data_IF_229844819031
#
_entry.id   IF_229844819031
#
_cell.length_a   1.000
_cell.length_b   1.000
_cell.length_c   1.000
_cell.angle_alpha   90.00
_cell.angle_beta   90.00
_cell.angle_gamma   90.00
#
_symmetry.space_group_name_H-M   'P 1'
#
loop_
_entity.id
_entity.type
_entity.pdbx_description
1 polymer ?
#
# COMPACT_ATOMS: atom_id res chain seq x y z
N UNK A 1 24.30 1.48 11.70
CA UNK A 1 23.22 1.05 11.29
C UNK A 1 22.42 0.77 13.06
N UNK A 2 21.62 1.21 13.59
CA UNK A 2 20.84 0.04 14.67
C UNK A 2 19.32 -0.14 13.92
N UNK A 3 19.21 -1.18 13.99
CA UNK A 3 18.00 -1.72 13.16
C UNK A 3 17.27 -1.78 14.67
N UNK A 4 16.20 -0.79 14.48
CA UNK A 4 15.26 -0.63 15.07
C UNK A 4 14.15 -1.73 15.09
N UNK A 5 13.83 -2.50 16.10
CA UNK A 5 13.04 -3.08 16.09
C UNK A 5 11.13 -2.48 16.04
N UNK A 6 10.68 -2.93 15.07
CA UNK A 6 8.99 -2.38 15.24
C UNK A 6 7.82 -3.70 15.85
N UNK A 7 6.77 -3.50 16.37
CA UNK A 7 5.70 -4.53 16.79
C UNK A 7 5.13 -4.77 15.68
N UNK A 8 4.76 -5.85 15.09
CA UNK A 8 4.33 -6.29 14.15
C UNK A 8 2.65 -6.10 14.28
N UNK A 9 2.07 -5.16 15.75
CA UNK A 9 0.91 -5.25 15.75
C UNK A 9 0.74 -3.01 15.08
N UNK A 10 1.42 -2.88 15.44
CA UNK A 10 1.65 -1.36 15.22
C UNK A 10 1.71 -1.23 13.20
N UNK A 11 2.49 -2.32 12.88
CA UNK A 11 3.09 -2.51 11.23
C UNK A 11 1.43 -2.95 10.79
N UNK A 12 0.86 -3.58 11.49
CA UNK A 12 -0.50 -4.24 10.66
C UNK A 12 -1.82 -2.74 10.93
N UNK A 13 -1.59 -2.10 12.34
CA UNK A 13 -2.87 -1.35 12.15
C UNK A 13 -2.18 0.47 11.43
N UNK A 14 -0.84 0.64 11.12
CA UNK A 14 -0.36 1.15 10.15
C UNK A 14 -0.70 0.58 8.82
N UNK A 15 -0.58 -0.26 8.47
CA UNK A 15 -1.40 -0.88 7.09
C UNK A 15 -2.60 -0.51 6.71
N UNK A 16 -4.06 -0.68 7.88
CA UNK A 16 -4.99 -0.50 7.45
C UNK A 16 -5.44 0.53 7.82
N UNK A 17 -4.65 1.77 8.51
CA UNK A 17 -5.33 3.12 8.53
C UNK A 17 -4.57 3.52 7.01
N UNK A 18 -3.39 3.25 6.49
CA UNK A 18 -2.87 3.63 5.14
C UNK A 18 -3.85 3.14 4.32
N UNK A 19 -4.29 1.95 3.90
CA UNK A 19 -5.24 1.37 3.05
C UNK A 19 -6.77 1.88 3.20
N UNK A 20 -6.97 2.18 4.03
CA UNK A 20 -8.69 3.22 4.69
C UNK A 20 -8.64 4.29 3.99
N UNK A 21 -7.32 5.06 4.23
CA UNK A 21 -6.93 6.53 3.34
C UNK A 21 -7.03 6.08 2.03
N UNK A 22 -6.36 5.26 1.59
CA UNK A 22 -6.45 4.71 0.18
C UNK A 22 -7.87 5.02 -0.65
N UNK A 23 -8.93 3.64 0.27
CA UNK A 23 -9.99 3.89 -0.05
C UNK A 23 -10.42 5.53 -0.15
N UNK A 24 -10.56 6.66 1.35
CA UNK A 24 -11.15 7.79 0.97
C UNK A 24 -11.27 8.47 -0.31
N UNK A 25 -9.76 8.10 -0.58
CA UNK A 25 -9.25 8.98 -2.23
C UNK A 25 -9.12 8.11 -3.42
N UNK A 26 -9.97 7.25 -3.32
CA UNK A 26 -9.32 6.05 -4.37
C UNK A 26 -9.51 6.50 -5.92
N UNK A 27 -9.82 7.60 -5.74
CA UNK A 27 -9.96 7.80 -7.28
C UNK A 27 -8.72 8.74 -7.80
N UNK A 28 -8.02 9.16 -6.37
CA UNK A 28 -7.01 9.73 -7.12
C UNK A 28 -6.05 8.16 -7.37
N UNK A 29 -5.85 7.55 -7.04
CA UNK A 29 -5.37 5.70 -6.95
C UNK A 29 -5.17 5.33 -8.01
N UNK A 30 -6.70 5.19 -8.70
CA UNK A 30 -7.62 4.76 -9.66
C UNK A 30 -7.10 5.12 -11.05
N UNK A 31 -7.25 7.09 -11.03
CA UNK A 31 -6.16 7.46 -12.23
C UNK A 31 -5.11 6.92 -12.32
N UNK A 32 -4.24 7.06 -11.66
CA UNK A 32 -2.65 6.37 -11.28
C UNK A 32 -2.57 5.39 -12.07
N UNK A 33 -3.32 4.39 -11.12
CA UNK A 33 -3.31 3.02 -11.54
C UNK A 33 -3.77 2.37 -13.20
N UNK A 34 -4.93 3.70 -14.06
CA UNK A 34 -5.25 4.07 -15.07
C UNK A 34 -4.14 4.30 -16.20
N UNK A 35 -3.57 5.37 -15.81
CA UNK A 35 -1.73 5.76 -16.28
C UNK A 35 -1.21 4.45 -16.48
N UNK A 36 -0.98 4.00 -15.14
CA UNK A 36 0.14 2.65 -15.41
C UNK A 36 -0.22 1.08 -16.55
N UNK A 37 -1.50 1.60 -16.88
CA UNK A 37 -1.83 0.48 -17.92
C UNK A 37 -1.36 0.75 -19.23
N UNK A 38 -0.67 1.80 -19.63
CA UNK A 38 -0.01 2.08 -20.79
C UNK A 38 1.58 1.86 -20.62
N UNK A 39 2.37 1.28 -19.38
CA UNK A 39 3.49 0.86 -19.01
C UNK A 39 4.23 0.48 -19.57
N UNK A 40 4.93 0.30 -20.46
CA UNK A 40 6.33 -0.93 -20.83
C UNK A 40 6.68 -2.12 -19.41
N UNK A 41 6.61 -1.29 -18.24
CA UNK A 41 6.59 -2.36 -17.51
C UNK A 41 5.77 -2.89 -17.04
N UNK A 42 5.90 -4.70 -17.52
CA UNK A 42 4.85 -5.67 -17.34
C UNK A 42 4.08 -5.98 -16.31
N UNK A 43 4.94 -5.87 -15.17
CA UNK A 43 4.74 -6.00 -13.55
C UNK A 43 4.06 -4.86 -13.19
N UNK A 44 4.24 -3.22 -13.22
CA UNK A 44 3.65 -2.33 -13.27
C UNK A 44 2.33 -2.36 -14.09
N UNK A 45 1.93 -2.83 -14.90
CA UNK A 45 0.96 -2.95 -15.72
C UNK A 45 0.16 -4.06 -14.96
N UNK A 46 0.38 -5.25 -14.76
CA UNK A 46 -0.20 -6.78 -14.61
C UNK A 46 -0.79 -5.97 -12.78
N UNK A 47 0.17 -5.47 -12.31
CA UNK A 47 -0.09 -4.55 -10.73
C UNK A 47 -1.12 -3.82 -10.54
N UNK A 48 -1.39 -2.47 -12.06
CA UNK A 48 -2.60 -1.97 -11.48
C UNK A 48 -3.81 -2.08 -11.98
N UNK A 49 -3.67 -3.52 -13.00
CA UNK A 49 -5.25 -3.99 -13.11
C UNK A 49 -5.54 -4.83 -12.01
N UNK A 50 -4.58 -5.23 -11.34
CA UNK A 50 -5.25 -5.96 -9.87
C UNK A 50 -5.76 -5.09 -8.67
N UNK A 51 -4.69 -3.99 -8.82
CA UNK A 51 -5.35 -2.78 -8.03
C UNK A 51 -6.12 -2.14 -8.03
N UNK A 52 -6.48 -1.93 -9.13
CA UNK A 52 -7.91 -1.21 -9.38
C UNK A 52 -9.06 -2.00 -9.17
N UNK A 53 -9.10 -3.25 -9.57
CA UNK A 53 -10.08 -4.46 -8.79
C UNK A 53 -10.00 -4.63 -7.90
N UNK A 54 -9.33 -4.19 -6.58
CA UNK A 54 -9.13 -4.41 -5.47
C UNK A 54 -9.61 -3.12 -4.43
N UNK A 55 -9.87 -2.35 -5.35
CA UNK A 55 -9.99 -0.72 -4.68
C UNK A 55 -11.48 -0.58 -4.78
N UNK A 56 -11.96 -0.94 -6.61
CA UNK A 56 -13.38 -0.28 -6.85
C UNK A 56 -14.40 -1.87 -5.69
N UNK A 57 -13.70 -2.80 -4.89
CA UNK A 57 -14.62 -3.55 -4.47
C UNK A 57 -14.72 -3.69 -3.15
N UNK A 58 -13.31 -3.09 -2.11
CA UNK A 58 -12.79 -3.34 -1.50
C UNK A 58 -14.04 -2.54 -0.37
N UNK A 59 -14.03 -2.95 1.27
CA UNK A 59 -14.45 -1.96 1.85
C UNK A 59 -12.91 -1.89 2.82
N UNK A 60 -13.70 -0.98 3.59
CA UNK A 60 -12.66 -0.45 5.05
C UNK A 60 -12.10 -1.68 5.90
N UNK A 61 -11.23 -1.77 5.99
CA UNK A 61 -10.62 -2.62 6.86
C UNK A 61 -10.49 -2.44 8.13
N UNK A 62 -11.06 -3.16 9.11
CA UNK A 62 -11.17 -3.68 10.38
C UNK A 62 -10.42 -4.49 11.16
N UNK A 63 -9.70 -5.36 10.74
CA UNK A 63 -8.97 -5.96 11.27
C UNK A 63 -7.99 -6.05 9.75
N UNK A 64 -6.73 -6.90 10.27
CA UNK A 64 -5.44 -6.68 9.05
C UNK A 64 -5.95 -8.07 7.82
N UNK A 65 -5.65 -8.02 6.87
CA UNK A 65 -5.45 -8.79 5.75
C UNK A 65 -4.28 -9.15 5.62
N UNK A 66 -3.71 -10.52 5.89
CA UNK A 66 -2.67 -10.88 5.03
C UNK A 66 -2.47 -10.89 3.89
N UNK A 67 -3.44 -11.48 2.98
CA UNK A 67 -3.26 -11.58 1.58
C UNK A 67 -3.55 -10.06 1.01
N UNK A 68 -4.41 -9.51 1.28
CA UNK A 68 -4.42 -8.42 0.66
C UNK A 68 -2.94 -7.17 0.96
N UNK A 69 -2.65 -7.42 1.90
CA UNK A 69 -1.11 -7.25 2.80
C UNK A 69 -0.35 -7.73 1.21
N UNK A 70 -0.28 -8.83 1.40
CA UNK A 70 1.02 -9.05 0.47
C UNK A 70 0.88 -9.36 -1.34
N UNK A 71 -0.46 -9.05 -1.69
CA UNK A 71 -0.86 -8.59 -3.02
C UNK A 71 -0.04 -7.29 -3.13
N UNK A 72 -0.70 -6.08 -2.32
CA UNK A 72 -0.03 -4.71 -2.64
C UNK A 72 1.40 -4.22 -2.12
N UNK A 73 1.71 -4.87 -1.12
CA UNK A 73 2.73 -4.63 -0.39
C UNK A 73 4.06 -5.12 -0.99
N UNK A 74 4.82 -4.08 -1.41
CA UNK A 74 6.49 -5.05 -1.87
C UNK A 74 7.57 -4.87 -0.74
N UNK A 75 7.71 -3.63 0.04
CA UNK A 75 8.64 -3.20 0.57
C UNK A 75 8.02 -1.84 1.85
N UNK A 76 8.79 -2.56 2.72
CA UNK A 76 8.53 -1.49 4.20
C UNK A 76 9.72 -0.97 4.65
N UNK A 77 10.02 0.21 4.68
CA UNK A 77 10.90 0.97 5.51
C UNK A 77 10.44 1.90 6.72
N UNK A 78 10.69 1.34 7.77
CA UNK A 78 10.79 2.11 8.99
C UNK A 78 12.24 2.73 9.43
N UNK A 79 11.18 4.03 9.63
CA UNK A 79 12.22 5.45 9.45
C UNK A 79 12.70 5.75 11.17
N UNK A 80 13.28 5.95 12.04
CA UNK A 80 14.07 6.29 13.46
C UNK A 80 13.01 7.27 13.81
N UNK A 81 13.20 8.17 13.48
CA UNK A 81 11.73 9.46 13.32
C UNK A 81 9.87 9.04 13.49
N UNK A 82 9.83 7.76 13.60
CA UNK A 82 8.24 7.20 13.41
C UNK A 82 7.51 7.40 12.57
N UNK A 83 8.00 7.35 11.51
CA UNK A 83 7.68 7.32 9.92
C UNK A 83 7.18 5.80 8.96
N UNK A 84 6.71 5.03 9.06
CA UNK A 84 6.88 3.81 7.69
C UNK A 84 6.27 4.39 6.20
N UNK A 85 7.12 4.01 5.43
CA UNK A 85 6.79 3.93 4.17
C UNK A 85 6.79 2.32 3.75
N UNK A 86 5.56 2.21 2.80
CA UNK A 86 5.36 1.25 2.09
C UNK A 86 5.30 1.64 1.04
N UNK A 87 6.03 1.08 0.16
CA UNK A 87 6.27 0.87 -1.33
C UNK A 87 5.46 -0.16 -1.68
N UNK A 88 4.37 0.14 -2.50
CA UNK A 88 3.43 -1.07 -3.30
C UNK A 88 3.95 -1.36 -4.86
N UNK A 89 3.57 -2.74 -5.27
CA UNK A 89 4.48 -3.15 -6.18
C UNK A 89 4.03 -2.68 -7.49
N UNK A 90 3.05 -1.46 -7.83
CA UNK A 90 2.85 -0.62 -8.42
C UNK A 90 3.77 0.37 -8.76
N UNK A 91 4.85 0.48 -7.52
CA UNK A 91 6.23 1.64 -7.49
C UNK A 91 5.19 2.75 -6.86
N UNK A 92 4.06 2.95 -6.35
CA UNK A 92 3.54 4.30 -5.94
C UNK A 92 4.22 4.11 -4.23
N UNK A 93 4.63 5.03 -3.49
CA UNK A 93 5.40 5.09 -1.96
C UNK A 93 4.00 5.82 -1.11
N UNK A 94 3.67 5.43 -0.10
CA UNK A 94 2.85 5.80 0.71
C UNK A 94 3.64 5.80 1.98
N UNK A 95 3.47 7.37 2.90
CA UNK A 95 4.56 7.43 4.11
C UNK A 95 3.18 7.63 5.28
N UNK A 96 3.16 6.87 6.63
CA UNK A 96 2.57 7.24 7.60
C UNK A 96 3.26 7.21 8.85
N UNK A 97 2.73 8.45 9.59
CA UNK A 97 3.14 8.66 10.78
C UNK A 97 2.96 7.77 12.15
N UNK A 98 3.33 7.16 12.80
CA UNK A 98 3.22 6.32 13.78
C UNK A 98 2.99 7.15 14.83
#
# INVERSE_FOLDING_TARGET
MKLGTINDKVLYEAFINTFNIMLEIKDYFRKKWEEHLDSDDLLKKYKAKQFIKVIEKANRLENFDLALFEKMVEKIVVFENKTIEFSMFDGIEVECKI
#
